data_IF_018190239901
#
_entry.id   IF_018190239901
#
_cell.length_a   1.000
_cell.length_b   1.000
_cell.length_c   1.000
_cell.angle_alpha   90.00
_cell.angle_beta   90.00
_cell.angle_gamma   90.00
#
_symmetry.space_group_name_H-M   'P 1'
#
loop_
_entity.id
_entity.type
_entity.pdbx_description
1 polymer ?
#
# COMPACT_ATOMS: atom_id res chain seq x y z
N UNK A 1 0.64 -14.01 4.51
CA UNK A 1 0.98 -12.64 4.68
C UNK A 1 1.29 -11.64 3.42
N UNK A 2 0.34 -10.71 3.40
CA UNK A 2 -0.14 -10.13 2.23
C UNK A 2 0.91 -8.23 2.26
N UNK A 3 1.65 -8.43 1.06
CA UNK A 3 2.51 -7.23 1.02
C UNK A 3 1.71 -6.14 -0.01
N UNK A 4 1.42 -4.82 0.23
CA UNK A 4 1.03 -4.09 -0.77
C UNK A 4 2.30 -2.63 -1.15
N UNK A 5 2.78 -2.87 -2.60
CA UNK A 5 4.07 -1.76 -2.84
C UNK A 5 2.81 -0.52 -3.13
N UNK A 6 2.80 0.78 -2.07
CA UNK A 6 2.44 1.85 -2.48
C UNK A 6 2.56 2.79 -4.09
N UNK A 7 3.90 2.72 -4.39
CA UNK A 7 4.21 3.08 -5.28
C UNK A 7 4.09 2.96 -6.67
N UNK A 8 2.90 1.22 -7.34
CA UNK A 8 2.40 1.12 -8.36
C UNK A 8 1.10 1.32 -7.88
N UNK A 9 0.51 1.69 -6.92
CA UNK A 9 -0.61 1.79 -6.86
C UNK A 9 -1.24 2.49 -7.28
N UNK A 10 -1.75 3.02 -8.65
CA UNK A 10 -2.53 4.09 -8.83
C UNK A 10 -4.08 3.94 -8.06
N UNK A 11 -4.26 4.05 -7.25
CA UNK A 11 -5.38 4.64 -6.70
C UNK A 11 -6.86 5.64 -7.37
N UNK A 12 -7.95 5.62 -7.44
CA UNK A 12 -8.83 6.02 -7.95
C UNK A 12 -9.34 6.83 -6.66
N UNK A 13 -9.39 8.37 -6.70
CA UNK A 13 -10.29 9.00 -5.94
C UNK A 13 -11.21 9.25 -5.99
N UNK A 14 -12.67 8.74 -6.02
CA UNK A 14 -13.44 8.75 -6.34
C UNK A 14 -13.95 10.15 -5.15
N UNK A 15 -13.44 9.94 -4.17
CA UNK A 15 -13.55 11.13 -2.71
C UNK A 15 -12.21 11.70 -2.93
N UNK A 16 -12.03 12.64 -2.60
CA UNK A 16 -10.45 13.05 -1.61
C UNK A 16 -10.37 12.03 -0.45
N UNK A 17 -8.99 11.50 -0.68
CA UNK A 17 -8.08 10.60 0.19
C UNK A 17 -8.80 9.03 -0.26
N UNK A 18 -9.55 8.44 -0.84
CA UNK A 18 -9.97 7.06 -1.13
C UNK A 18 -9.23 6.26 -0.89
N UNK A 19 -7.89 6.70 -1.71
CA UNK A 19 -6.39 5.89 -1.98
C UNK A 19 -5.92 5.71 -0.62
N UNK A 20 -6.25 6.86 0.20
CA UNK A 20 -5.31 6.64 1.53
C UNK A 20 -5.77 5.69 2.44
N UNK A 21 -7.48 6.10 2.70
CA UNK A 21 -8.01 4.82 3.69
C UNK A 21 -8.24 3.99 2.93
N UNK A 22 -8.02 3.56 1.67
CA UNK A 22 -8.13 2.06 1.36
C UNK A 22 -6.47 1.44 2.03
N UNK A 23 -5.49 1.88 1.70
CA UNK A 23 -4.03 1.37 2.22
C UNK A 23 -4.39 1.36 3.84
N UNK A 24 -4.99 2.81 4.54
CA UNK A 24 -5.18 2.38 5.97
C UNK A 24 -6.19 0.92 6.24
N UNK A 25 -6.95 0.50 5.44
CA UNK A 25 -7.84 -0.35 5.20
C UNK A 25 -7.17 -1.99 5.28
N UNK A 26 -6.13 -1.78 4.71
CA UNK A 26 -5.28 -2.90 4.21
C UNK A 26 -4.52 -3.12 5.07
N UNK A 27 -3.47 -2.28 5.55
CA UNK A 27 -2.91 -2.28 6.91
C UNK A 27 -3.99 -2.79 7.87
N UNK A 28 -4.79 -2.39 8.62
CA UNK A 28 -5.56 -2.85 9.56
C UNK A 28 -5.78 -4.25 9.31
N UNK A 29 -6.47 -4.59 8.04
CA UNK A 29 -6.62 -6.19 7.83
C UNK A 29 -5.10 -6.58 7.67
N UNK A 30 -3.96 -6.14 8.11
CA UNK A 30 -2.72 -7.12 8.06
C UNK A 30 -1.90 -6.96 7.49
N UNK A 31 -2.15 -6.47 5.83
CA UNK A 31 -1.24 -6.26 4.79
C UNK A 31 0.30 -5.20 5.51
N UNK A 32 0.82 -5.53 4.76
CA UNK A 32 2.26 -5.06 5.59
C UNK A 32 2.23 -4.11 4.09
N UNK A 33 2.48 -2.81 4.17
CA UNK A 33 2.52 -1.90 3.44
C UNK A 33 4.52 -0.82 2.89
N UNK A 34 4.77 -1.08 1.49
CA UNK A 34 6.10 -1.00 1.37
C UNK A 34 5.79 0.22 0.79
N UNK A 35 6.82 1.29 -0.13
CA UNK A 35 7.63 1.69 -1.20
C UNK A 35 7.88 0.86 -2.13
N UNK A 36 8.38 1.02 -3.72
CA UNK A 36 9.10 -0.24 -4.01
C UNK A 36 10.49 0.06 -3.66
N UNK A 37 10.99 0.64 -2.83
CA UNK A 37 12.36 0.48 -2.73
C UNK A 37 12.39 0.00 -1.14
N UNK A 38 11.81 0.16 -0.10
CA UNK A 38 11.36 -0.92 0.70
C UNK A 38 11.01 -2.29 0.67
N UNK A 39 10.52 -2.26 -0.38
CA UNK A 39 10.23 -3.62 -0.49
C UNK A 39 11.91 -4.73 -1.20
N UNK A 40 12.10 -3.82 -2.07
CA UNK A 40 13.31 -4.38 -2.76
C UNK A 40 14.95 -4.52 -1.75
N UNK A 41 14.95 -3.58 -0.83
CA UNK A 41 15.56 -3.98 0.49
C UNK A 41 15.32 -4.98 1.13
N UNK A 42 13.95 -5.65 1.37
CA UNK A 42 13.64 -7.10 1.87
C UNK A 42 13.81 -8.27 1.19
N UNK A 43 14.70 -8.22 -0.58
CA UNK A 43 14.86 -9.27 -1.19
C UNK A 43 16.28 -9.33 -0.98
N UNK A 44 17.47 -8.70 -0.18
CA UNK A 44 18.43 -8.92 -0.27
C UNK A 44 19.07 -9.99 0.67
#
# INVERSE_FOLDING_TARGET
KVNVITDGCRGVNIQPQDSAHAFMEMSAAGATLYTLADWEETQG
#
